data_IF_791954429795
#
_entry.id   IF_791954429795
#
_cell.length_a   1.000
_cell.length_b   1.000
_cell.length_c   1.000
_cell.angle_alpha   90.00
_cell.angle_beta   90.00
_cell.angle_gamma   90.00
#
_symmetry.space_group_name_H-M   'P 1'
#
loop_
_entity.id
_entity.type
_entity.pdbx_description
1 polymer ?
#
# COMPACT_ATOMS: atom_id res chain seq x y z
N UNK A 1 2.30 14.24 -17.26
CA UNK A 1 3.53 14.58 -16.69
C UNK A 1 2.63 16.02 -15.59
N UNK A 2 3.10 15.97 -14.49
CA UNK A 2 2.31 17.22 -13.41
C UNK A 2 3.49 18.15 -13.58
N UNK A 3 3.36 19.12 -13.61
CA UNK A 3 3.76 20.41 -14.03
C UNK A 3 3.02 21.66 -13.24
N UNK A 4 3.79 22.15 -12.43
CA UNK A 4 3.64 23.39 -11.32
C UNK A 4 3.59 23.44 -9.68
N UNK A 5 3.36 24.18 -9.24
CA UNK A 5 3.41 24.39 -7.60
C UNK A 5 3.05 23.15 -7.09
N UNK A 6 3.70 22.14 -6.36
CA UNK A 6 3.19 21.16 -5.17
C UNK A 6 3.37 21.66 -3.50
N UNK A 7 2.63 21.42 -2.90
CA UNK A 7 1.87 21.94 -1.76
C UNK A 7 1.98 20.24 -1.02
N UNK A 8 2.54 19.83 -0.19
CA UNK A 8 2.28 18.58 0.57
C UNK A 8 1.46 19.42 2.19
N UNK A 9 0.74 18.67 2.20
CA UNK A 9 0.09 19.38 3.85
C UNK A 9 -0.16 18.08 4.85
N UNK A 10 -0.03 18.54 5.95
CA UNK A 10 0.21 17.53 7.00
C UNK A 10 -1.74 17.09 7.19
N UNK A 11 -2.26 16.37 7.22
CA UNK A 11 -3.79 15.59 7.76
C UNK A 11 -3.97 16.41 9.13
N UNK A 12 -5.44 16.57 8.99
CA UNK A 12 -5.88 17.64 10.28
C UNK A 12 -5.80 16.35 11.47
N UNK A 13 -6.15 15.20 11.49
CA UNK A 13 -5.93 14.39 12.20
C UNK A 13 -5.05 13.48 12.08
N UNK A 14 -3.63 12.74 13.13
CA UNK A 14 -3.16 11.48 12.72
C UNK A 14 -3.78 10.27 12.76
N UNK A 15 -3.88 9.24 12.17
CA UNK A 15 -5.06 8.52 12.43
C UNK A 15 -4.43 6.84 11.93
N UNK A 16 -4.24 5.83 12.75
CA UNK A 16 -3.31 4.39 12.88
C UNK A 16 -3.55 3.94 10.96
N UNK A 17 -2.54 3.56 10.47
CA UNK A 17 -3.03 3.19 9.11
C UNK A 17 -3.12 1.63 9.28
N UNK A 18 -4.30 0.98 8.52
CA UNK A 18 -4.43 -0.32 8.17
C UNK A 18 -3.42 -1.01 6.93
N UNK A 19 -2.40 -1.26 7.67
CA UNK A 19 -1.45 -1.92 6.55
C UNK A 19 -1.89 -3.44 6.50
N UNK A 20 -2.04 -3.82 5.47
CA UNK A 20 -2.01 -4.89 4.73
C UNK A 20 -1.11 -5.70 4.08
N UNK A 21 -0.45 -6.73 4.50
CA UNK A 21 0.68 -7.13 3.71
C UNK A 21 0.02 -8.55 2.72
N UNK A 22 0.35 -8.41 1.54
CA UNK A 22 0.27 -9.10 0.23
C UNK A 22 1.56 -9.39 -0.42
N UNK A 23 1.48 -10.95 -1.33
CA UNK A 23 2.72 -11.16 -2.35
C UNK A 23 2.70 -9.76 -3.47
N UNK A 24 3.76 -9.61 -3.90
CA UNK A 24 3.99 -8.62 -5.18
C UNK A 24 3.56 -9.41 -6.36
N UNK A 25 3.14 -8.58 -7.01
CA UNK A 25 2.18 -8.89 -8.48
C UNK A 25 3.67 -8.15 -9.87
N UNK A 26 3.68 -9.20 -10.65
CA UNK A 26 4.92 -9.28 -11.74
C UNK A 26 6.02 -9.42 -11.68
N UNK A 27 6.08 -10.47 -10.51
CA UNK A 27 7.73 -11.22 -9.98
C UNK A 27 7.62 -12.43 -10.09
N UNK A 28 8.89 -13.09 -10.72
CA UNK A 28 8.93 -14.80 -10.86
C UNK A 28 9.86 -14.77 -9.50
N UNK A 29 10.71 -14.47 -9.33
CA UNK A 29 11.59 -14.88 -8.20
C UNK A 29 11.08 -14.33 -6.68
N UNK A 30 10.57 -14.98 -5.63
CA UNK A 30 10.79 -15.13 -4.34
C UNK A 30 9.05 -14.53 -4.27
N UNK A 31 8.15 -15.03 -5.26
CA UNK A 31 6.95 -14.46 -5.58
C UNK A 31 6.06 -14.66 -4.37
N UNK A 32 6.13 -15.57 -3.17
CA UNK A 32 5.57 -15.84 -2.07
C UNK A 32 5.57 -14.78 -1.16
N UNK A 33 7.21 -13.97 -1.01
CA UNK A 33 7.47 -13.17 -0.01
C UNK A 33 6.36 -12.43 -0.12
N UNK A 34 5.93 -11.77 1.19
CA UNK A 34 4.50 -11.00 1.53
C UNK A 34 5.55 -9.43 1.75
N UNK A 35 6.18 -9.05 0.28
CA UNK A 35 6.74 -7.82 0.54
C UNK A 35 6.10 -6.42 -0.12
N UNK A 36 4.83 -6.72 -0.07
CA UNK A 36 3.86 -5.78 -0.63
C UNK A 36 3.03 -5.05 0.18
N UNK A 37 2.70 -3.52 0.68
CA UNK A 37 2.10 -3.38 1.66
C UNK A 37 1.20 -2.15 1.12
N UNK A 38 -0.16 -2.18 1.38
CA UNK A 38 -1.27 -1.84 0.89
C UNK A 38 -2.18 -0.89 2.25
N UNK A 39 -2.38 0.22 1.78
CA UNK A 39 -3.71 0.72 2.89
C UNK A 39 -4.55 0.27 2.45
N UNK A 40 -5.62 -0.59 4.04
CA UNK A 40 -6.45 -1.18 4.11
C UNK A 40 -7.53 -0.44 3.56
N UNK A 41 -8.78 -1.13 2.96
CA UNK A 41 -9.72 -0.64 2.14
C UNK A 41 -9.69 0.43 1.22
N UNK A 42 -8.59 0.48 0.96
CA UNK A 42 -7.82 1.44 -0.32
C UNK A 42 -8.09 1.28 -1.39
N UNK A 43 -9.34 1.49 -1.87
CA UNK A 43 -9.94 1.44 -3.62
C UNK A 43 -9.62 1.76 -4.75
N UNK A 44 -7.71 2.33 -4.90
CA UNK A 44 -6.97 2.86 -5.60
C UNK A 44 -5.57 1.97 -6.02
N UNK A 45 -5.76 0.89 -4.97
CA UNK A 45 -4.69 -0.45 -5.24
C UNK A 45 -4.87 -1.01 -6.26
N UNK A 46 -3.01 -1.07 -7.13
CA UNK A 46 -2.90 -1.80 -8.63
C UNK A 46 -2.93 -3.11 -8.38
N UNK A 47 -3.85 -4.12 -8.69
CA UNK A 47 -3.47 -5.38 -9.06
C UNK A 47 -4.33 -6.03 -7.72
N UNK A 48 -4.73 -7.50 -7.64
CA UNK A 48 -5.08 -8.37 -5.88
C UNK A 48 -3.88 -9.13 -5.74
N UNK A 49 -3.16 -9.13 -4.86
CA UNK A 49 -1.98 -10.23 -4.29
C UNK A 49 -2.71 -10.86 -3.84
N UNK A 50 -2.43 -11.90 -3.58
CA UNK A 50 -3.02 -13.45 -3.02
C UNK A 50 -2.42 -13.35 -1.55
N UNK A 51 -2.34 -13.66 -0.15
CA UNK A 51 -2.31 -13.52 1.24
C UNK A 51 -3.03 -12.03 1.95
N UNK A 52 -3.54 -12.17 2.77
CA UNK A 52 -3.91 -11.28 3.93
C UNK A 52 -3.53 -11.48 5.20
N UNK A 53 -2.54 -10.13 5.59
CA UNK A 53 -2.39 -10.22 7.50
C UNK A 53 -2.24 -8.86 7.35
N UNK A 54 -2.63 -8.31 8.12
CA UNK A 54 -2.35 -6.98 8.61
C UNK A 54 -1.48 -6.84 9.86
N UNK A 55 -1.29 -5.79 9.87
CA UNK A 55 0.02 -5.75 10.78
C UNK A 55 -0.31 -4.07 11.22
N UNK A 56 -0.38 -3.70 12.42
CA UNK A 56 -0.10 -2.81 13.39
C UNK A 56 1.44 -2.06 12.62
N UNK A 57 1.05 -0.59 12.53
CA UNK A 57 2.39 0.44 12.69
C UNK A 57 1.88 1.42 13.24
#
# INVERSE_FOLDING_TARGET
MTHGSLVVRRPREERPLDIVVTTRIGITQCAERPLRFLIGGNRFVSGQGRGVSSIDV
#
